data_IF_935175023305
#
_entry.id   IF_935175023305
#
_cell.length_a   1.000
_cell.length_b   1.000
_cell.length_c   1.000
_cell.angle_alpha   90.00
_cell.angle_beta   90.00
_cell.angle_gamma   90.00
#
_symmetry.space_group_name_H-M   'P 1'
#
loop_
_entity.id
_entity.type
_entity.pdbx_description
1 polymer ?
#
# COMPACT_ATOMS: atom_id res chain seq x y z
N UNK A 1 26.91 16.55 23.13
CA UNK A 1 26.37 15.51 22.07
C UNK A 1 24.53 15.70 22.07
N UNK A 2 24.25 15.69 20.90
CA UNK A 2 22.71 15.48 21.02
C UNK A 2 22.64 14.21 20.64
N UNK A 3 21.42 14.06 21.80
CA UNK A 3 20.59 12.55 21.80
C UNK A 3 19.95 12.49 20.56
N UNK A 4 19.73 11.35 19.62
CA UNK A 4 19.55 10.89 18.25
C UNK A 4 17.78 10.69 19.00
N UNK A 5 16.51 11.44 18.63
CA UNK A 5 15.47 11.15 18.57
C UNK A 5 15.17 9.61 18.29
N UNK A 6 14.87 8.30 19.17
CA UNK A 6 14.38 7.75 18.18
C UNK A 6 12.98 7.70 18.06
N UNK A 7 12.80 7.40 16.72
CA UNK A 7 11.26 7.02 15.88
C UNK A 7 10.17 5.64 16.31
N UNK A 8 9.10 5.83 16.82
CA UNK A 8 8.62 4.57 16.94
C UNK A 8 8.25 4.09 16.02
N UNK A 9 7.99 2.46 15.66
CA UNK A 9 7.34 2.43 14.41
C UNK A 9 5.89 2.82 14.54
N UNK A 10 5.60 3.24 13.49
CA UNK A 10 3.87 3.91 13.21
C UNK A 10 3.29 2.24 12.74
N UNK A 11 1.91 2.19 13.17
CA UNK A 11 1.22 1.21 13.06
C UNK A 11 0.81 0.91 11.58
N UNK A 12 1.00 0.08 10.95
CA UNK A 12 -0.07 -0.16 9.26
C UNK A 12 -1.51 0.10 9.38
N UNK A 13 -1.94 1.20 8.39
CA UNK A 13 -3.56 1.48 8.33
C UNK A 13 -3.85 0.74 7.07
N UNK A 14 -3.81 -0.53 7.31
CA UNK A 14 -3.85 -1.33 6.01
C UNK A 14 -5.46 -1.17 5.95
N UNK A 15 -6.47 -0.59 6.77
CA UNK A 15 -7.86 -0.66 7.14
C UNK A 15 -8.38 0.62 5.91
N UNK A 16 -7.77 1.33 5.47
CA UNK A 16 -7.91 2.67 4.90
C UNK A 16 -8.32 1.95 3.33
N UNK A 17 -7.70 0.80 2.89
CA UNK A 17 -7.33 0.55 1.36
C UNK A 17 -8.95 -0.41 1.21
N UNK A 18 -9.56 -0.34 2.27
CA UNK A 18 -11.05 -1.33 1.40
C UNK A 18 -12.43 0.09 1.69
N UNK A 19 -12.95 -0.07 0.84
CA UNK A 19 -14.23 1.07 0.94
C UNK A 19 -15.25 0.20 0.88
N UNK A 20 -16.39 0.11 1.71
CA UNK A 20 -17.64 -0.78 1.94
C UNK A 20 -18.59 0.56 0.70
N UNK A 21 -19.04 -0.27 -0.22
CA UNK A 21 -20.45 0.64 -1.15
C UNK A 21 -21.47 -0.51 -1.30
N UNK A 22 -22.96 -0.55 0.04
CA UNK A 22 -23.34 -0.76 0.43
C UNK A 22 -23.25 -2.56 0.48
N UNK A 23 -23.38 -3.38 -0.76
CA UNK A 23 -23.58 -5.05 -0.08
C UNK A 23 -22.26 -5.01 -0.67
N UNK A 24 -21.47 -4.53 -1.23
CA UNK A 24 -19.99 -4.85 -2.01
C UNK A 24 -19.19 -3.99 -1.11
N UNK A 25 -17.78 -5.02 -1.19
CA UNK A 25 -16.52 -4.21 -0.89
C UNK A 25 -15.75 -4.14 -2.14
N UNK A 26 -15.52 -2.95 -2.59
CA UNK A 26 -14.66 -2.35 -3.05
C UNK A 26 -13.10 -2.75 -2.86
N UNK A 27 -12.28 -3.65 -3.20
CA UNK A 27 -10.17 -3.54 -2.86
C UNK A 27 -9.94 -2.68 -4.02
N UNK A 28 -8.93 -2.07 -3.41
CA UNK A 28 -7.90 -1.13 -3.96
C UNK A 28 -6.71 -1.73 -5.17
N UNK A 29 -6.28 -1.63 -5.96
CA UNK A 29 -5.59 -2.65 -6.83
C UNK A 29 -4.81 -3.15 -6.33
N UNK A 30 -4.65 -4.76 -6.23
CA UNK A 30 -3.50 -5.76 -5.41
C UNK A 30 -2.79 -6.13 -6.59
N UNK A 31 -1.66 -6.54 -6.00
CA UNK A 31 -0.58 -7.45 -6.87
C UNK A 31 -0.85 -8.55 -7.90
N UNK A 32 -0.78 -8.57 -9.19
CA UNK A 32 -0.92 -9.60 -9.77
C UNK A 32 -0.32 -10.96 -9.48
N UNK A 33 1.27 -10.51 -9.03
CA UNK A 33 2.34 -11.90 -8.55
C UNK A 33 1.74 -12.68 -7.13
N UNK A 34 1.27 -11.11 -6.21
CA UNK A 34 1.08 -11.97 -5.00
C UNK A 34 -0.06 -12.36 -4.54
N UNK A 35 -1.10 -11.92 -5.04
CA UNK A 35 -2.45 -12.42 -4.71
C UNK A 35 -3.49 -11.32 -3.83
N UNK A 36 -5.32 -11.75 -3.45
CA UNK A 36 -5.66 -11.23 -2.60
C UNK A 36 -5.21 -10.63 -1.58
N UNK A 37 -5.49 -9.46 -1.01
CA UNK A 37 -4.90 -8.55 -0.05
C UNK A 37 -3.25 -8.25 -0.13
N UNK A 38 -2.26 -7.98 -0.67
CA UNK A 38 -1.36 -7.17 -1.22
C UNK A 38 -1.77 -6.14 -2.15
N UNK A 39 -2.04 -4.78 -1.42
CA UNK A 39 -1.96 -4.08 -2.00
C UNK A 39 -0.49 -3.44 -2.34
N UNK A 40 -1.34 -2.45 -3.36
CA UNK A 40 0.01 -1.48 -3.82
C UNK A 40 0.38 -0.56 -3.43
N UNK A 41 1.56 0.15 -2.73
CA UNK A 41 2.08 1.43 -2.47
C UNK A 41 1.27 2.36 -3.69
N UNK A 42 0.30 3.14 -3.48
CA UNK A 42 0.21 4.37 -4.65
C UNK A 42 1.11 5.55 -3.97
N UNK A 43 2.35 5.76 -5.12
CA UNK A 43 2.68 6.55 -5.50
C UNK A 43 2.61 7.82 -6.78
N UNK A 44 3.00 9.10 -6.92
CA UNK A 44 2.69 9.81 -7.91
C UNK A 44 3.39 9.07 -9.15
N UNK A 45 3.88 8.47 -9.57
CA UNK A 45 4.66 7.83 -10.83
C UNK A 45 4.36 6.51 -10.85
N UNK A 46 4.53 5.70 -9.96
CA UNK A 46 4.45 4.20 -9.83
C UNK A 46 3.16 3.77 -8.55
N UNK A 47 2.79 2.62 -9.19
CA UNK A 47 2.62 1.76 -7.88
C UNK A 47 3.58 0.44 -7.75
N UNK A 48 3.61 0.40 -6.89
CA UNK A 48 5.14 -0.53 -5.79
C UNK A 48 4.50 -1.60 -4.92
N UNK A 49 4.88 -2.53 -5.39
CA UNK A 49 4.52 -4.00 -3.85
C UNK A 49 5.43 -4.02 -2.76
N UNK A 50 4.97 -3.96 -1.79
CA UNK A 50 6.51 -3.96 -0.87
C UNK A 50 6.99 -5.36 -0.93
N UNK A 51 5.92 -6.75 -1.14
CA UNK A 51 6.06 -7.94 -0.96
C UNK A 51 7.13 -8.47 -2.29
N UNK A 52 7.01 -7.82 -3.64
CA UNK A 52 7.55 -8.58 -4.51
C UNK A 52 8.54 -7.58 -5.28
N UNK A 53 8.43 -6.76 -4.56
CA UNK A 53 9.26 -5.33 -5.29
C UNK A 53 8.95 -4.98 -6.70
N UNK A 54 7.61 -5.42 -7.04
CA UNK A 54 7.32 -5.31 -8.45
C UNK A 54 6.73 -3.50 -8.64
N UNK A 55 6.91 -3.33 -9.35
CA UNK A 55 6.74 -1.53 -9.56
C UNK A 55 5.93 -1.98 -11.31
N UNK A 56 5.02 -0.97 -11.26
CA UNK A 56 4.44 -0.86 -12.44
C UNK A 56 4.31 1.09 -12.42
N UNK A 57 5.12 1.37 -13.60
CA UNK A 57 4.75 3.21 -13.44
C UNK A 57 3.27 3.22 -14.55
N UNK A 58 3.36 4.24 -13.21
CA UNK A 58 1.84 4.93 -14.10
C UNK A 58 1.61 5.86 -15.28
N UNK A 59 1.25 5.54 -16.23
CA UNK A 59 1.66 5.93 -17.88
C UNK A 59 0.60 7.29 -17.01
N UNK A 60 0.73 8.29 -17.51
CA UNK A 60 -0.41 9.54 -17.29
C UNK A 60 -1.29 8.87 -18.87
#
# INVERSE_FOLDING_TARGET
MAKRKVKNHQPSEKWTKYTVKGDTVERKPSCPKCGPGYFFADHKDRYYCGNCHFMQVKTK
#
